data_IF_688584254147
#
_entry.id   IF_688584254147
#
_cell.length_a   1.000
_cell.length_b   1.000
_cell.length_c   1.000
_cell.angle_alpha   90.00
_cell.angle_beta   90.00
_cell.angle_gamma   90.00
#
_symmetry.space_group_name_H-M   'P 1'
#
loop_
_entity.id
_entity.type
_entity.pdbx_description
1 polymer ?
#
# COMPACT_ATOMS: atom_id res chain seq x y z
N UNK A 1 9.92 9.20 -17.10
CA UNK A 1 10.17 8.80 -15.76
C UNK A 1 8.80 9.05 -15.11
N UNK A 2 7.67 8.06 -15.29
CA UNK A 2 6.79 8.12 -13.85
C UNK A 2 6.86 9.15 -13.04
N UNK A 3 5.97 10.13 -12.35
CA UNK A 3 6.56 10.64 -10.86
C UNK A 3 5.01 10.84 -10.15
N UNK A 4 5.00 10.11 -9.51
CA UNK A 4 3.48 10.30 -8.76
C UNK A 4 3.76 11.22 -7.84
N UNK A 5 2.31 10.94 -7.16
CA UNK A 5 2.87 11.61 -5.72
C UNK A 5 3.13 10.81 -4.80
N UNK A 6 3.46 9.32 -5.00
CA UNK A 6 3.90 8.51 -4.32
C UNK A 6 5.95 8.59 -3.88
N UNK A 7 5.86 8.43 -5.81
CA UNK A 7 7.33 8.83 -5.84
C UNK A 7 7.88 10.27 -5.17
N UNK A 8 7.26 11.40 -5.05
CA UNK A 8 7.03 12.78 -4.45
C UNK A 8 7.13 12.32 -2.70
N UNK A 9 6.19 11.29 -2.60
CA UNK A 9 6.40 11.00 -1.43
C UNK A 9 7.78 10.19 -0.41
N UNK A 10 8.25 9.36 -1.03
CA UNK A 10 9.72 8.33 -1.35
C UNK A 10 10.21 9.38 -0.83
N UNK A 11 10.62 10.25 -2.10
CA UNK A 11 11.92 11.02 -2.44
C UNK A 11 11.63 12.54 -1.41
N UNK A 12 10.90 12.86 -0.22
CA UNK A 12 10.44 13.75 0.70
C UNK A 12 10.28 15.38 0.19
N UNK A 13 9.86 15.04 -1.10
CA UNK A 13 9.37 16.24 -2.09
C UNK A 13 7.95 16.71 -1.61
N UNK A 14 7.19 15.95 -0.66
CA UNK A 14 5.66 15.99 -0.27
C UNK A 14 5.70 15.67 1.12
N UNK A 15 4.72 16.29 1.84
CA UNK A 15 4.19 15.46 3.24
C UNK A 15 3.86 14.14 3.39
N UNK A 16 3.99 13.29 4.16
CA UNK A 16 2.98 12.44 4.13
C UNK A 16 3.01 12.17 5.65
N UNK A 17 1.84 11.42 6.14
CA UNK A 17 2.28 10.58 7.51
C UNK A 17 2.57 9.23 7.56
N UNK A 18 3.60 8.97 7.30
CA UNK A 18 4.41 7.92 7.30
C UNK A 18 4.52 6.88 8.67
N UNK A 19 3.85 6.06 8.89
CA UNK A 19 3.89 5.09 9.71
C UNK A 19 4.62 3.96 9.69
N UNK A 20 5.72 3.34 8.47
CA UNK A 20 6.55 2.24 8.33
C UNK A 20 7.50 2.98 7.23
N UNK A 21 9.17 2.14 7.58
CA UNK A 21 9.65 2.77 5.86
C UNK A 21 10.99 1.37 6.27
N UNK A 22 11.13 1.15 5.22
CA UNK A 22 12.56 0.56 5.07
C UNK A 22 12.95 0.96 3.84
N UNK A 23 14.44 -0.27 3.63
CA UNK A 23 15.13 0.26 2.18
C UNK A 23 14.02 -0.45 1.50
N UNK A 24 13.04 -1.22 1.36
CA UNK A 24 12.69 -1.61 0.08
C UNK A 24 11.16 -0.89 -0.10
N UNK A 25 10.51 -0.47 0.88
CA UNK A 25 8.91 -0.27 0.99
C UNK A 25 9.17 1.31 1.75
N UNK A 26 7.93 2.04 1.90
CA UNK A 26 7.27 3.24 2.85
C UNK A 26 6.06 2.76 2.72
N UNK A 27 5.38 2.92 3.90
CA UNK A 27 3.90 2.80 4.10
C UNK A 27 3.49 4.15 5.05
N UNK A 28 2.41 4.89 4.62
CA UNK A 28 1.78 6.33 4.99
C UNK A 28 0.44 6.12 5.30
N UNK A 29 -0.10 7.10 6.03
CA UNK A 29 -1.57 7.24 5.92
C UNK A 29 -2.75 7.51 4.75
N UNK A 30 -3.67 7.05 4.08
CA UNK A 30 -4.29 7.48 3.27
C UNK A 30 -4.90 8.68 4.11
N UNK A 31 -4.59 9.96 2.87
CA UNK A 31 -5.44 11.35 3.27
C UNK A 31 -6.95 11.45 2.73
N UNK A 32 -7.42 10.34 2.11
CA UNK A 32 -9.07 10.23 2.02
C UNK A 32 -9.54 8.66 2.12
N UNK A 33 -9.41 8.35 4.16
CA UNK A 33 -9.40 6.96 4.63
C UNK A 33 -11.13 6.58 3.94
N UNK A 34 -10.40 5.00 3.60
CA UNK A 34 -11.82 4.49 3.19
C UNK A 34 -12.38 3.45 4.39
N UNK A 35 -11.69 3.48 5.82
CA UNK A 35 -12.06 2.94 6.63
C UNK A 35 -11.53 3.58 7.90
N UNK A 36 -11.62 2.84 9.62
CA UNK A 36 -10.74 3.52 10.30
C UNK A 36 -9.00 3.58 9.90
N UNK A 37 -8.99 2.66 10.03
CA UNK A 37 -7.29 2.25 9.66
C UNK A 37 -6.94 2.34 7.87
N UNK A 38 -6.27 2.82 7.33
CA UNK A 38 -6.56 2.95 5.83
C UNK A 38 -4.56 3.44 5.60
N UNK A 39 -4.10 2.51 5.19
CA UNK A 39 -2.50 3.01 5.13
C UNK A 39 -2.00 2.41 3.43
N UNK A 40 -1.49 2.88 2.73
CA UNK A 40 -1.33 2.16 1.65
C UNK A 40 0.68 1.95 2.15
N UNK A 41 1.00 0.69 1.43
CA UNK A 41 2.36 0.50 1.27
C UNK A 41 2.71 0.39 -0.07
N UNK A 42 3.86 0.53 -0.36
CA UNK A 42 4.52 1.72 -1.86
C UNK A 42 5.67 0.76 -1.56
N UNK A 43 6.32 0.04 -2.82
CA UNK A 43 7.72 -0.41 -2.69
C UNK A 43 8.62 0.94 -3.69
N UNK A 44 9.74 0.76 -3.47
CA UNK A 44 10.52 2.00 -3.57
C UNK A 44 10.51 1.75 -4.87
N UNK A 45 11.00 0.68 -5.89
CA UNK A 45 11.47 0.45 -6.96
C UNK A 45 9.71 0.95 -7.58
N UNK A 46 10.27 1.26 -8.97
CA UNK A 46 8.90 2.00 -9.80
C UNK A 46 8.30 0.79 -10.79
N UNK A 47 7.14 0.36 -10.19
CA UNK A 47 6.66 -0.49 -11.20
C UNK A 47 5.55 0.16 -11.47
N UNK A 48 4.45 0.52 -12.49
CA UNK A 48 3.50 1.23 -12.38
C UNK A 48 1.71 0.20 -12.38
N UNK A 49 1.95 -0.88 -12.58
CA UNK A 49 0.95 -1.83 -12.18
C UNK A 49 1.33 -3.08 -12.36
N UNK A 50 0.30 -3.96 -11.64
CA UNK A 50 0.71 -5.51 -11.14
C UNK A 50 0.90 -6.15 -12.62
N UNK A 51 0.55 -5.99 -13.36
CA UNK A 51 0.38 -6.22 -15.03
C UNK A 51 2.29 -6.55 -15.04
N UNK A 52 2.70 -5.54 -14.57
CA UNK A 52 4.42 -4.37 -15.11
C UNK A 52 5.42 -5.63 -14.37
N UNK A 53 4.69 -6.23 -13.31
CA UNK A 53 5.92 -7.03 -12.15
C UNK A 53 6.65 -8.32 -13.12
N UNK A 54 7.97 -8.08 -12.88
CA UNK A 54 8.32 -9.29 -13.48
C UNK A 54 8.88 -10.37 -12.24
N UNK A 55 8.61 -11.81 -13.13
CA UNK A 55 9.17 -12.73 -12.05
C UNK A 55 10.21 -12.67 -11.14
N UNK A 56 11.26 -11.46 -11.44
CA UNK A 56 12.04 -11.69 -10.57
C UNK A 56 12.19 -10.38 -9.38
N UNK A 57 10.81 -9.92 -9.63
CA UNK A 57 10.05 -9.17 -8.35
C UNK A 57 8.74 -9.42 -7.83
N UNK A 58 8.99 -10.81 -7.93
CA UNK A 58 7.75 -11.30 -6.66
C UNK A 58 8.25 -11.15 -5.69
N UNK A 59 9.45 -11.70 -4.98
CA UNK A 59 9.71 -10.86 -3.48
C UNK A 59 9.55 -9.40 -3.22
N UNK A 60 9.09 -8.41 -3.90
CA UNK A 60 8.45 -7.36 -3.74
C UNK A 60 6.86 -7.15 -3.27
N UNK A 61 6.32 -7.84 -4.05
CA UNK A 61 4.93 -8.25 -3.62
C UNK A 61 4.65 -8.76 -2.05
N UNK A 62 5.96 -9.70 -1.76
CA UNK A 62 5.58 -10.48 -0.64
C UNK A 62 5.93 -9.39 0.15
N UNK A 63 6.77 -8.69 0.43
CA UNK A 63 7.45 -8.02 1.18
C UNK A 63 6.39 -6.67 1.70
N UNK A 64 5.48 -6.08 0.75
CA UNK A 64 4.31 -5.51 0.88
C UNK A 64 3.24 -5.88 1.49
N UNK A 65 2.87 -7.47 1.55
CA UNK A 65 1.69 -8.20 2.23
C UNK A 65 2.02 -8.62 3.87
N UNK A 66 3.85 -8.92 3.62
CA UNK A 66 4.04 -8.88 5.02
C UNK A 66 4.36 -7.68 5.82
N UNK A 67 4.82 -6.75 5.69
CA UNK A 67 4.96 -5.56 6.13
C UNK A 67 3.77 -5.16 6.28
N UNK A 68 2.71 -5.26 6.00
CA UNK A 68 1.23 -4.70 5.93
C UNK A 68 0.79 -5.47 7.42
N UNK A 69 1.06 -6.74 7.32
CA UNK A 69 0.57 -7.91 8.42
C UNK A 69 1.27 -7.71 9.91
N UNK A 70 2.72 -7.21 10.23
CA UNK A 70 3.16 -6.78 10.80
C UNK A 70 2.84 -5.88 11.71
N UNK A 71 2.52 -4.99 10.55
CA UNK A 71 2.02 -3.56 10.86
C UNK A 71 0.73 -3.62 11.56
N UNK A 72 -0.34 -4.71 10.84
CA UNK A 72 -0.97 -5.10 11.61
C UNK A 72 -1.10 -5.72 13.14
N UNK A 73 -0.36 -6.71 13.09
CA UNK A 73 0.27 -7.53 14.65
C UNK A 73 0.55 -5.96 15.44
N UNK A 74 1.23 -5.54 15.26
CA UNK A 74 2.16 -4.48 15.85
C UNK A 74 0.64 -2.84 16.50
N UNK A 75 -0.01 -2.96 15.59
CA UNK A 75 -1.21 -1.75 16.50
C UNK A 75 -2.08 -2.75 16.70
N UNK A 76 -2.25 -3.82 16.65
CA UNK A 76 -3.19 -4.57 17.77
C UNK A 76 -4.62 -4.64 16.94
N UNK A 77 -4.95 -4.40 15.94
CA UNK A 77 -6.11 -5.29 14.73
C UNK A 77 -5.66 -6.38 14.16
N UNK A 78 -5.09 -7.27 14.07
CA UNK A 78 -4.82 -8.08 13.25
C UNK A 78 -6.23 -9.72 13.78
N UNK A 79 -6.00 -9.37 15.23
CA UNK A 79 -7.17 -10.50 16.07
C UNK A 79 -8.25 -10.20 15.26
N UNK A 80 -8.90 -9.17 15.22
CA UNK A 80 -10.06 -8.84 14.59
C UNK A 80 -10.28 -8.50 13.08
N UNK A 81 -8.88 -8.80 12.54
CA UNK A 81 -9.00 -9.13 10.88
C UNK A 81 -8.66 -7.82 10.51
N UNK A 82 -8.36 -7.51 8.91
CA UNK A 82 -8.25 -6.51 8.20
C UNK A 82 -8.05 -7.33 6.82
N UNK A 83 -8.14 -6.01 5.77
CA UNK A 83 -8.00 -6.44 3.95
C UNK A 83 -6.95 -6.03 3.73
N UNK A 84 -6.96 -6.56 3.12
CA UNK A 84 -5.43 -6.12 2.10
C UNK A 84 -5.99 -6.12 0.58
N UNK A 85 -5.65 -5.25 -0.63
CA UNK A 85 -6.07 -4.79 -2.12
C UNK A 85 -5.09 -4.01 -2.56
N UNK A 86 -5.02 -5.00 -3.81
CA UNK A 86 -4.28 -3.98 -4.50
C UNK A 86 -5.07 -4.05 -5.89
N UNK A 87 -5.12 -2.81 -5.89
CA UNK A 87 -6.05 -2.00 -7.96
C UNK A 87 -5.00 -2.44 -9.25
N UNK A 88 -5.48 -2.63 -9.86
CA UNK A 88 -5.08 -2.72 -11.40
C UNK A 88 -5.59 -2.38 -12.54
N UNK A 89 -5.58 -1.31 -13.29
CA UNK A 89 -5.61 -0.40 -14.23
C UNK A 89 -7.06 -0.16 -13.69
N UNK A 90 -7.69 0.33 -15.04
CA UNK A 90 -9.03 1.21 -14.49
C UNK A 90 -9.66 0.42 -14.25
N UNK A 91 -10.35 -0.67 -14.49
CA UNK A 91 -11.63 -1.42 -13.77
C UNK A 91 -11.39 -1.88 -12.90
N UNK A 92 -10.10 -1.83 -12.03
CA UNK A 92 -9.52 -2.38 -10.64
C UNK A 92 -9.69 -1.02 -9.63
N UNK A 93 -10.04 -0.07 -10.91
CA UNK A 93 -9.60 1.74 -9.50
C UNK A 93 -8.43 1.95 -9.10
N UNK A 94 -7.44 2.12 -10.23
CA UNK A 94 -5.98 2.48 -9.83
C UNK A 94 -6.57 3.73 -10.72
N UNK A 95 -5.63 4.78 -9.08
CA UNK A 95 -5.42 6.37 -9.68
C UNK A 95 -4.21 6.62 -9.75
N UNK A 96 -3.23 6.05 -8.65
CA UNK A 96 -1.92 6.17 -9.03
C UNK A 96 -1.21 5.30 -9.39
N UNK A 97 -0.38 5.32 -10.49
CA UNK A 97 0.64 4.54 -11.41
C UNK A 97 1.45 4.18 -11.17
N UNK A 98 1.66 4.15 -9.38
CA UNK A 98 2.80 3.33 -8.49
C UNK A 98 2.19 2.69 -7.77
N UNK A 99 2.87 0.71 -8.00
CA UNK A 99 1.62 -0.12 -7.04
C UNK A 99 1.79 0.20 -5.55
N UNK A 100 0.81 -0.34 -5.41
CA UNK A 100 0.55 -0.02 -3.91
C UNK A 100 -0.19 -0.66 -3.21
N UNK A 101 -0.08 -1.40 -1.68
CA UNK A 101 -1.50 -1.92 -1.34
C UNK A 101 -1.91 -1.19 -0.22
N UNK A 102 -3.13 -1.74 -0.46
CA UNK A 102 -4.35 -0.37 1.05
C UNK A 102 -4.44 -2.05 1.62
N UNK A 103 -3.74 -1.12 2.97
CA UNK A 103 -4.39 -1.57 4.12
C UNK A 103 -5.56 -1.44 5.15
N UNK A 104 -6.72 -2.32 5.34
CA UNK A 104 -8.10 -1.19 5.44
C UNK A 104 -8.19 -2.18 6.69
N UNK A 105 -8.69 -1.64 8.14
CA UNK A 105 -9.12 -2.03 9.47
C UNK A 105 -9.78 -1.54 10.73
N UNK A 106 -9.96 -1.82 10.97
CA UNK A 106 -10.62 -0.81 12.77
C UNK A 106 -12.13 -0.84 12.76
N UNK A 107 -12.89 -1.48 11.48
CA UNK A 107 -14.09 -1.59 11.74
C UNK A 107 -14.33 -3.30 10.83
N UNK A 108 -15.89 -3.96 10.94
CA UNK A 108 -16.31 -4.88 9.43
C UNK A 108 -16.50 -3.91 8.49
N UNK A 109 -15.73 -4.55 7.52
CA UNK A 109 -15.62 -3.60 6.13
C UNK A 109 -16.55 -4.22 5.02
N UNK A 110 -17.32 -5.38 5.58
CA UNK A 110 -18.23 -5.35 4.65
C UNK A 110 -17.86 -6.32 3.77
N UNK A 111 -18.67 -6.00 2.22
CA UNK A 111 -18.27 -6.41 0.41
C UNK A 111 -17.28 -5.95 0.26
N UNK A 112 -16.34 -6.45 -0.11
CA UNK A 112 -15.31 -6.25 -1.06
C UNK A 112 -16.10 -5.84 -2.43
N UNK A 113 -15.07 -4.89 -3.10
CA UNK A 113 -15.96 -4.66 -4.48
C UNK A 113 -17.18 -3.68 -4.43
#
# INVERSE_FOLDING_TARGET
MPDTIFHKIIARQIPADIVYEDEHLIAFRDIAPQAPVHVLFVPKVTIPTLNDVQPNQAEIIGRLAIAAANYAKAQGFAENGYRMVMNCNDHGGQTVFQIHLHLLAGAPLGRFG
#
